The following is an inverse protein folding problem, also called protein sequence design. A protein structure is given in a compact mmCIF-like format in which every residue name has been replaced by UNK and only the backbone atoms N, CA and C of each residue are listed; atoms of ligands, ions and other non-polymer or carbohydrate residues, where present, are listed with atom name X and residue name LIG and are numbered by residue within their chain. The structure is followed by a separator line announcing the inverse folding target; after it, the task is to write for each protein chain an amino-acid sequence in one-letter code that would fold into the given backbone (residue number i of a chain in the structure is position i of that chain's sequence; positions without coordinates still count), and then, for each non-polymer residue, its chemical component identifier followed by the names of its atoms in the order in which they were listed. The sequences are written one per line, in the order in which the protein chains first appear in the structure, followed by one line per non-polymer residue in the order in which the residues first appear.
data_IF_600421577083
#
_entry.id   IF_600421577083
#
_cell.length_a   1.000
_cell.length_b   1.000
_cell.length_c   1.000
_cell.angle_alpha   90.00
_cell.angle_beta   90.00
_cell.angle_gamma   90.00
#
_symmetry.space_group_name_H-M   'P 1'
#
loop_
_entity.id
_entity.type
_entity.pdbx_description
1 polymer ?
#
# COMPACT_ATOMS: atom_id res chain seq x y z
N UNK A 1 1.01 13.84 -27.03
CA UNK A 1 1.01 13.05 -25.31
C UNK A 1 0.90 14.28 -24.48
N UNK A 2 -0.35 14.02 -23.62
CA UNK A 2 -0.74 16.00 -23.22
C UNK A 2 -0.54 15.14 -21.67
N UNK A 3 0.60 16.39 -20.97
CA UNK A 3 0.65 16.08 -19.77
C UNK A 3 -0.03 16.78 -18.81
N UNK A 4 -1.31 16.21 -18.15
CA UNK A 4 -2.66 16.54 -17.93
C UNK A 4 -1.65 16.87 -15.98
N UNK A 5 -1.37 17.80 -16.12
CA UNK A 5 -1.30 18.25 -14.76
C UNK A 5 -2.05 19.25 -14.13
N UNK A 6 -2.67 17.76 -13.32
CA UNK A 6 -3.53 18.35 -12.11
C UNK A 6 -2.94 19.28 -11.19
N UNK A 7 -3.54 20.64 -11.08
CA UNK A 7 -3.41 21.67 -10.49
C UNK A 7 -4.57 21.97 -9.12
N UNK A 8 -4.54 20.97 -8.57
CA UNK A 8 -5.43 21.67 -7.21
C UNK A 8 -4.74 21.82 -6.52
N UNK A 9 -4.92 23.49 -6.17
CA UNK A 9 -4.03 23.97 -4.97
C UNK A 9 -5.22 24.74 -3.80
N UNK A 10 -5.82 23.53 -3.22
CA UNK A 10 -6.66 23.92 -1.95
C UNK A 10 -4.97 23.94 -0.90
N UNK A 11 -5.60 25.05 -0.07
CA UNK A 11 -4.81 25.40 1.07
C UNK A 11 -4.79 24.32 2.02
N UNK A 12 -4.17 23.16 1.91
CA UNK A 12 -4.23 22.28 3.39
C UNK A 12 -3.18 22.35 4.06
N UNK A 13 -4.03 22.60 5.63
CA UNK A 13 -3.68 22.40 7.01
C UNK A 13 -2.48 21.10 6.53
N UNK A 14 -0.85 21.36 6.88
CA UNK A 14 0.36 21.08 6.49
C UNK A 14 0.48 19.26 7.13
N UNK A 15 -0.46 19.09 7.58
CA UNK A 15 -0.29 17.40 8.10
C UNK A 15 -1.26 16.54 6.54
N UNK A 16 -1.70 16.97 5.95
CA UNK A 16 -2.41 15.98 4.39
C UNK A 16 -1.19 16.35 3.72
N UNK A 17 -0.79 17.55 3.05
CA UNK A 17 0.16 17.77 2.45
C UNK A 17 1.63 16.01 1.87
N UNK A 18 1.83 15.75 3.85
CA UNK A 18 2.79 14.48 3.96
C UNK A 18 2.06 12.99 3.36
N UNK A 19 1.02 12.86 3.76
CA UNK A 19 0.05 12.05 2.95
C UNK A 19 -0.18 12.02 1.36
N UNK A 20 0.01 12.90 0.88
CA UNK A 20 -0.26 13.45 -0.77
C UNK A 20 1.07 13.20 -1.30
N UNK A 21 2.08 13.58 -0.75
CA UNK A 21 3.22 13.44 -1.25
C UNK A 21 4.04 11.55 -1.17
N UNK A 22 3.26 10.94 -0.29
CA UNK A 22 3.37 9.99 -0.34
C UNK A 22 2.86 8.60 -0.70
N UNK A 23 1.74 9.48 -1.40
CA UNK A 23 0.97 8.68 -2.36
C UNK A 23 1.61 8.86 -3.54
N UNK A 24 1.82 10.20 -4.23
CA UNK A 24 2.40 9.96 -5.37
C UNK A 24 3.51 9.23 -5.79
N UNK A 25 4.70 9.38 -4.55
CA UNK A 25 5.36 8.21 -4.72
C UNK A 25 5.20 6.75 -4.55
N UNK A 26 4.47 6.32 -3.99
CA UNK A 26 3.61 5.25 -4.08
C UNK A 26 3.36 4.62 -5.43
N UNK A 27 2.21 5.43 -6.05
CA UNK A 27 1.92 5.23 -7.08
C UNK A 27 3.19 5.01 -8.34
N UNK A 28 4.54 5.86 -8.33
CA UNK A 28 5.17 5.45 -9.16
C UNK A 28 5.83 4.65 -8.76
N UNK A 29 6.72 4.48 -8.12
CA UNK A 29 6.93 3.03 -7.49
C UNK A 29 6.24 1.49 -8.06
N UNK A 30 4.97 1.43 -8.00
CA UNK A 30 4.08 0.50 -8.47
C UNK A 30 4.14 0.57 -9.60
N UNK A 31 4.48 1.19 -10.46
CA UNK A 31 3.93 1.41 -11.65
C UNK A 31 5.16 1.17 -12.55
N UNK A 32 6.75 1.72 -12.23
CA UNK A 32 7.82 1.59 -12.23
C UNK A 32 7.96 -0.69 -12.05
N UNK A 33 7.38 -0.98 -10.46
CA UNK A 33 6.92 -2.43 -10.78
C UNK A 33 6.78 -2.86 -11.97
N UNK A 34 5.42 -2.61 -12.17
CA UNK A 34 4.60 -3.16 -13.16
C UNK A 34 5.39 -3.03 -14.81
N UNK A 35 5.93 -2.49 -14.36
CA UNK A 35 6.88 -2.22 -16.59
C UNK A 35 8.19 -2.95 -15.86
N UNK A 36 8.37 -3.39 -15.17
CA UNK A 36 9.55 -4.23 -14.47
C UNK A 36 9.30 -5.81 -14.67
N UNK A 37 7.95 -6.14 -14.55
CA UNK A 37 7.28 -7.51 -15.21
C UNK A 37 7.54 -7.97 -16.47
N UNK A 38 7.45 -6.82 -17.20
CA UNK A 38 7.60 -7.34 -18.85
C UNK A 38 9.09 -8.06 -19.01
N UNK A 39 10.11 -7.26 -18.33
CA UNK A 39 11.73 -7.58 -18.20
C UNK A 39 11.75 -8.66 -17.61
N UNK A 40 11.18 -9.33 -16.60
CA UNK A 40 11.24 -10.61 -15.83
C UNK A 40 11.92 -11.81 -16.98
N UNK A 41 12.86 -12.55 -16.20
CA UNK A 41 13.61 -13.55 -17.03
C UNK A 41 12.52 -14.57 -17.24
N UNK A 42 12.45 -15.39 -18.20
CA UNK A 42 11.87 -16.85 -18.11
C UNK A 42 12.47 -17.89 -16.92
N UNK A 43 11.50 -18.19 -16.47
CA UNK A 43 11.88 -19.27 -15.21
C UNK A 43 11.59 -18.60 -13.72
N UNK A 44 11.36 -17.38 -13.90
CA UNK A 44 11.87 -16.63 -12.32
C UNK A 44 11.00 -16.73 -11.26
N UNK A 45 10.49 -18.06 -11.87
CA UNK A 45 9.30 -18.64 -10.65
C UNK A 45 9.17 -19.88 -10.71
N UNK A 46 10.62 -20.62 -9.96
CA UNK A 46 10.80 -21.57 -9.65
C UNK A 46 11.27 -22.78 -10.88
N UNK A 47 11.06 -22.31 -11.87
CA UNK A 47 11.66 -22.57 -13.36
C UNK A 47 10.42 -22.55 -14.37
N UNK A 48 9.02 -21.93 -13.64
CA UNK A 48 7.86 -21.91 -14.55
C UNK A 48 7.19 -20.48 -15.20
N UNK A 49 7.79 -19.59 -14.33
CA UNK A 49 7.11 -18.14 -14.60
C UNK A 49 7.79 -17.02 -15.72
N UNK A 50 6.76 -16.94 -16.34
CA UNK A 50 6.75 -16.16 -17.84
C UNK A 50 6.67 -14.64 -17.45
N UNK A 51 7.46 -13.81 -18.10
CA UNK A 51 7.21 -12.02 -18.33
C UNK A 51 6.03 -11.98 -18.79
N UNK A 52 5.62 -10.74 -18.05
CA UNK A 52 4.16 -10.28 -18.77
C UNK A 52 4.50 -9.59 -19.84
N UNK A 53 3.46 -10.24 -20.67
CA UNK A 53 3.31 -9.31 -22.32
C UNK A 53 3.31 -7.84 -21.85
N UNK A 54 3.57 -7.20 -23.05
CA UNK A 54 3.49 -5.73 -23.02
C UNK A 54 1.82 -5.17 -23.18
N UNK A 55 0.88 -6.01 -23.66
CA UNK A 55 -0.78 -6.11 -23.29
C UNK A 55 -1.37 -6.12 -21.71
N UNK A 56 -0.51 -7.21 -21.13
CA UNK A 56 -0.93 -6.96 -19.86
C UNK A 56 -0.19 -5.90 -18.68
N UNK A 57 1.05 -5.90 -19.32
CA UNK A 57 1.66 -4.17 -18.48
C UNK A 57 0.83 -3.11 -19.10
N UNK A 58 0.62 -2.99 -20.07
CA UNK A 58 -0.48 -1.95 -20.72
C UNK A 58 -1.51 -1.97 -19.76
N UNK A 59 -2.10 -2.99 -19.84
CA UNK A 59 -3.79 -3.09 -19.42
C UNK A 59 -3.89 -2.71 -17.83
N UNK A 60 -2.54 -3.46 -17.08
CA UNK A 60 -2.84 -3.37 -15.35
C UNK A 60 -2.04 -1.91 -15.01
N UNK A 61 -1.34 -1.09 -16.20
CA UNK A 61 -1.10 0.51 -15.79
C UNK A 61 -2.20 0.94 -15.41
N UNK A 62 -3.57 0.44 -16.67
CA UNK A 62 -4.20 1.76 -16.80
C UNK A 62 -5.46 1.41 -15.54
N UNK A 63 -5.85 -0.17 -15.15
CA UNK A 63 -6.00 -0.10 -13.79
C UNK A 63 -5.34 0.78 -12.69
N UNK A 64 -3.75 0.47 -12.57
CA UNK A 64 -3.51 1.67 -11.59
C UNK A 64 -4.06 2.92 -11.89
N UNK A 65 -3.74 3.27 -12.85
CA UNK A 65 -4.30 4.59 -13.05
C UNK A 65 -5.74 4.98 -12.69
N UNK A 66 -6.77 3.99 -12.97
CA UNK A 66 -8.08 4.44 -13.11
C UNK A 66 -8.16 4.34 -11.21
N UNK A 67 -8.20 3.36 -10.66
CA UNK A 67 -8.25 3.49 -8.86
C UNK A 67 -7.45 4.56 -8.39
N UNK A 68 -6.00 5.21 -8.57
CA UNK A 68 -5.32 5.74 -8.25
C UNK A 68 -5.97 7.05 -8.31
N UNK A 69 -6.44 7.50 -9.60
CA UNK A 69 -7.47 8.98 -9.75
C UNK A 69 -9.06 8.47 -9.37
N UNK A 70 -9.32 7.60 -8.45
CA UNK A 70 -10.44 7.55 -8.02
C UNK A 70 -9.83 6.97 -5.93
N UNK A 71 -8.76 7.44 -5.71
CA UNK A 71 -8.53 7.72 -4.54
C UNK A 71 -7.83 6.42 -3.53
N UNK A 72 -7.54 5.28 -4.52
CA UNK A 72 -7.28 4.41 -3.88
C UNK A 72 -5.60 4.27 -4.03
N UNK A 73 -5.08 5.03 -2.73
CA UNK A 73 -3.88 5.16 -3.07
C UNK A 73 -2.60 4.53 -2.38
N UNK A 74 -3.44 3.20 -1.50
CA UNK A 74 -2.81 2.10 -1.51
C UNK A 74 -2.96 1.05 -1.67
N UNK A 75 -2.05 0.98 -2.96
CA UNK A 75 -1.64 0.15 -4.21
C UNK A 75 -0.73 -0.60 -4.33
N UNK A 76 -0.39 -2.18 -4.48
CA UNK A 76 0.54 -2.63 -4.80
C UNK A 76 0.42 -3.41 -6.21
N UNK A 77 1.27 -4.28 -6.61
CA UNK A 77 1.15 -5.42 -7.92
C UNK A 77 2.13 -6.35 -7.54
N UNK A 78 1.37 -7.33 -8.37
CA UNK A 78 2.70 -9.05 -8.38
C UNK A 78 2.48 -8.73 -9.75
N UNK A 79 3.64 -9.81 -10.34
CA UNK A 79 3.42 -10.74 -11.44
C UNK A 79 2.95 -12.43 -11.05
N UNK A 80 2.26 -12.63 -12.34
CA UNK A 80 1.81 -13.94 -11.96
C UNK A 80 2.25 -14.82 -12.79
N UNK A 81 2.25 -15.84 -12.68
CA UNK A 81 3.48 -17.05 -13.20
C UNK A 81 3.14 -17.35 -14.47
N UNK A 82 2.41 -17.20 -14.89
CA UNK A 82 1.49 -17.44 -16.66
C UNK A 82 1.96 -16.25 -17.19
N UNK A 83 2.57 -14.81 -16.79
CA UNK A 83 2.66 -13.71 -17.46
C UNK A 83 1.33 -12.67 -17.10
N UNK A 84 0.33 -12.99 -16.02
CA UNK A 84 -0.49 -12.02 -15.92
C UNK A 84 -0.01 -11.52 -14.72
N UNK A 85 -1.29 -9.95 -14.64
CA UNK A 85 -0.24 -9.39 -13.83
C UNK A 85 -1.06 -8.77 -12.41
N UNK A 86 -1.29 -9.04 -11.39
CA UNK A 86 -2.25 -8.73 -10.36
C UNK A 86 -1.79 -7.19 -9.88
N UNK A 87 -2.76 -6.60 -9.63
CA UNK A 87 -2.98 -5.19 -9.02
C UNK A 87 -3.97 -5.06 -8.03
N UNK A 88 -3.21 -4.91 -6.44
CA UNK A 88 -3.98 -5.38 -5.43
C UNK A 88 -4.36 -3.55 -4.79
N UNK A 89 -5.27 -3.37 -4.70
CA UNK A 89 -6.00 -1.72 -3.62
C UNK A 89 -6.36 -2.53 -2.41
N UNK A 90 -6.00 -1.70 -1.09
CA UNK A 90 -6.44 -1.54 -0.38
C UNK A 90 -6.78 -0.77 0.61
N UNK A 91 -8.28 -0.69 1.19
CA UNK A 91 -9.03 0.66 1.71
C UNK A 91 -9.79 0.07 2.86
N UNK A 92 -9.11 0.51 4.17
CA UNK A 92 -9.36 -0.31 5.41
C UNK A 92 -9.34 -1.50 5.37
N UNK A 93 -10.51 -1.94 5.76
CA UNK A 93 -10.47 -3.46 5.76
C UNK A 93 -11.06 -4.17 4.05
N UNK A 94 -11.59 -3.36 3.11
CA UNK A 94 -11.53 -3.61 1.99
C UNK A 94 -9.88 -4.48 0.74
N UNK A 95 -10.02 -4.72 0.67
CA UNK A 95 -9.42 -5.43 -0.18
C UNK A 95 -9.45 -5.46 -2.05
N UNK A 96 -8.74 -5.12 -2.67
CA UNK A 96 -10.08 -5.10 -4.43
C UNK A 96 -8.38 -5.62 -5.17
N UNK A 97 -8.69 -6.40 -5.90
CA UNK A 97 -7.74 -7.79 -6.44
C UNK A 97 -8.06 -7.38 -7.78
N UNK A 98 -7.48 -7.11 -8.79
CA UNK A 98 -7.26 -7.53 -10.10
C UNK A 98 -6.48 -7.98 -10.99
N UNK A 99 -6.06 -9.23 -11.36
CA UNK A 99 -5.90 -10.23 -12.58
C UNK A 99 -5.54 -9.36 -13.60
N UNK A 100 -4.98 -9.54 -14.33
CA UNK A 100 -4.78 -8.81 -16.13
C UNK A 100 -3.91 -10.16 -16.51
N UNK A 101 -4.73 -11.09 -17.32
CA UNK A 101 -3.77 -12.43 -18.38
C UNK A 101 -4.87 -12.54 -19.82
N UNK A 102 -3.94 -11.92 -21.25
CA UNK A 102 -4.36 -12.12 -22.00
C UNK A 102 -5.68 -11.44 -22.77
N UNK A 103 -5.85 -10.26 -21.99
CA UNK A 103 -6.96 -8.85 -22.22
C UNK A 103 -8.71 -9.48 -21.70
N UNK A 104 -8.17 -10.46 -20.81
CA UNK A 104 -9.20 -10.64 -19.60
C UNK A 104 -8.62 -10.70 -18.57
N UNK A 105 -9.59 -10.06 -17.14
CA UNK A 105 -9.24 -9.86 -16.09
C UNK A 105 -10.62 -10.67 -15.28
N UNK A 106 -9.60 -10.91 -13.42
CA UNK A 106 -10.08 -11.74 -12.85
C UNK A 106 -10.53 -10.42 -11.99
N UNK A 107 -11.48 -10.13 -11.06
CA UNK A 107 -11.87 -9.34 -10.30
C UNK A 107 -12.07 -9.65 -8.93
N UNK A 108 -11.45 -9.47 -7.88
CA UNK A 108 -11.84 -9.78 -6.40
C UNK A 108 -11.78 -8.73 -5.77
N UNK A 109 -12.97 -8.91 -4.90
CA UNK A 109 -13.38 -7.50 -3.95
C UNK A 109 -13.50 -8.23 -2.57
N UNK A 110 -12.93 -7.89 -0.89
CA UNK A 110 -13.00 -8.55 -0.10
C UNK A 110 -13.11 -7.35 0.86
N UNK A 111 -14.17 -7.88 2.04
CA UNK A 111 -14.08 -7.00 3.07
C UNK A 111 -13.51 -7.86 4.24
N UNK A 112 -12.43 -7.69 4.80
CA UNK A 112 -12.31 -7.91 5.93
C UNK A 112 -11.74 -9.79 5.37
N UNK A 113 -12.71 -10.41 6.02
CA UNK A 113 -12.80 -12.09 5.60
C UNK A 113 -13.66 -12.66 4.38
N UNK A 114 -14.26 -11.99 4.31
CA UNK A 114 -15.45 -11.82 3.45
C UNK A 114 -15.01 -11.32 2.21
N UNK A 115 -15.68 -12.50 1.25
CA UNK A 115 -15.50 -12.26 -0.45
C UNK A 115 -16.78 -11.63 -0.95
N UNK A 116 -16.68 -10.13 -0.87
CA UNK A 116 -17.68 -9.51 -1.10
C UNK A 116 -18.23 -9.80 -2.78
N UNK A 117 -17.73 -9.72 -3.51
CA UNK A 117 -17.38 -9.95 -5.10
C UNK A 117 -16.55 -10.54 -5.78
N UNK A 118 -16.78 -11.81 -6.90
CA UNK A 118 -16.09 -12.66 -7.73
C UNK A 118 -15.96 -12.14 -8.84
N UNK A 119 -15.43 -12.04 -10.07
CA UNK A 119 -15.89 -12.12 -11.54
C UNK A 119 -14.29 -12.50 -12.11
N UNK A 120 -14.59 -13.62 -13.09
CA UNK A 120 -14.00 -13.95 -13.67
C UNK A 120 -13.97 -13.49 -14.80
N UNK A 121 -12.84 -13.59 -16.10
CA UNK A 121 -13.16 -13.69 -17.44
C UNK A 121 -13.67 -12.22 -18.05
N UNK A 122 -14.02 -11.21 -17.16
CA UNK A 122 -14.33 -10.07 -17.74
C UNK A 122 -13.44 -9.36 -18.82
N UNK A 123 -14.17 -8.57 -19.31
CA UNK A 123 -12.87 -7.79 -19.63
C UNK A 123 -12.35 -6.44 -19.04
N UNK A 124 -10.96 -6.15 -19.29
CA UNK A 124 -10.41 -4.62 -19.11
C UNK A 124 -11.42 -3.92 -18.58
N UNK A 125 -12.22 -3.27 -19.25
CA UNK A 125 -12.52 -2.39 -19.48
C UNK A 125 -14.11 -2.62 -18.14
N UNK A 126 -14.51 -3.42 -18.31
CA UNK A 126 -15.57 -4.20 -17.20
C UNK A 126 -14.87 -4.36 -15.82
N UNK A 127 -13.89 -4.63 -15.59
CA UNK A 127 -12.49 -4.39 -14.32
C UNK A 127 -12.59 -3.38 -14.17
N UNK A 128 -12.62 -2.39 -14.64
CA UNK A 128 -12.13 -0.87 -14.67
C UNK A 128 -13.45 -0.23 -13.87
N UNK A 129 -14.97 -0.56 -14.66
CA UNK A 129 -15.82 -0.25 -14.37
C UNK A 129 -16.06 -0.66 -12.82
N UNK A 130 -15.94 -1.62 -12.38
CA UNK A 130 -16.30 -2.35 -11.47
C UNK A 130 -15.21 -1.61 -10.13
N UNK A 131 -14.05 -1.52 -10.82
CA UNK A 131 -13.21 -0.86 -9.51
C UNK A 131 -13.45 0.83 -9.16
N UNK A 132 -13.73 1.51 -10.41
CA UNK A 132 -14.46 2.86 -10.21
C UNK A 132 -15.63 2.96 -8.96
N UNK A 133 -16.81 2.11 -9.12
CA UNK A 133 -17.92 1.80 -8.81
C UNK A 133 -17.81 1.40 -7.26
N UNK A 134 -16.74 0.40 -6.94
CA UNK A 134 -16.02 0.03 -5.34
C UNK A 134 -15.24 1.44 -4.83
N UNK A 135 -14.52 1.97 -5.62
CA UNK A 135 -14.20 3.53 -4.99
C UNK A 135 -15.30 4.26 -5.12
N UNK A 136 -15.71 4.28 -5.93
CA UNK A 136 -16.67 5.74 -5.61
C UNK A 136 -17.66 5.29 -3.98
N UNK A 137 -18.23 4.05 -3.78
CA UNK A 137 -18.39 3.52 -2.49
C UNK A 137 -17.91 4.28 -1.12
N UNK A 138 -16.45 3.31 -1.25
CA UNK A 138 -15.64 3.38 -0.11
C UNK A 138 -15.22 5.18 -0.03
N UNK A 139 -15.03 6.03 -1.15
CA UNK A 139 -14.72 7.10 -0.86
C UNK A 139 -16.12 8.08 0.02
N UNK A 140 -16.95 7.77 -0.74
CA UNK A 140 -18.74 8.52 -0.18
C UNK A 140 -18.88 8.21 1.11
N UNK A 141 -18.53 6.69 1.89
CA UNK A 141 -18.51 6.19 3.18
C UNK A 141 -16.93 6.89 3.91
N UNK A 142 -16.62 7.83 3.81
CA UNK A 142 -15.90 8.89 4.57
C UNK A 142 -16.53 9.81 5.21
N UNK A 143 -17.14 9.46 6.95
CA UNK A 143 -18.24 10.14 7.30
C UNK A 143 -17.60 11.38 6.90
N UNK A 144 -18.37 12.47 6.63
CA UNK A 144 -18.01 13.51 6.83
C UNK A 144 -18.38 14.26 8.11
N UNK A 145 -18.19 13.44 9.55
CA UNK A 145 -18.23 13.85 10.41
C UNK A 145 -17.01 14.28 10.54
N UNK A 146 -16.46 15.40 9.68
CA UNK A 146 -16.41 16.25 10.37
C UNK A 146 -17.23 16.87 11.33
N UNK A 147 -16.95 16.06 12.66
CA UNK A 147 -17.36 16.65 13.98
C UNK A 147 -16.74 18.49 13.61
N UNK A 148 -17.56 18.79 12.78
CA UNK A 148 -17.53 20.53 13.18
C UNK A 148 -18.04 20.58 14.92
N UNK A 149 -16.85 20.51 15.64
CA UNK A 149 -16.60 21.20 17.14
C UNK A 149 -17.10 22.69 17.04
N UNK A 150 -18.19 23.02 16.86
CA UNK A 150 -18.42 24.04 17.14
C UNK A 150 -18.46 24.81 18.52
N UNK A 151 -17.53 25.51 18.63
CA UNK A 151 -16.61 26.27 19.21
C UNK A 151 -17.90 25.73 20.72
N UNK A 152 -17.16 25.18 21.18
CA UNK A 152 -17.88 25.69 23.00
C UNK A 152 -16.70 26.12 23.61
N UNK A 153 -16.81 27.16 23.68
CA UNK A 153 -16.20 28.56 24.37
C UNK A 153 -16.27 28.47 25.99
N UNK A 154 -16.21 26.81 26.48
CA UNK A 154 -15.78 26.88 28.12
C UNK A 154 -14.46 26.64 28.36
N UNK A 155 -13.65 27.25 28.53
CA UNK A 155 -12.36 27.29 28.88
C UNK A 155 -12.86 26.69 30.85
N UNK A 156 -12.95 25.04 30.85
CA UNK A 156 -12.68 25.01 31.82
C UNK A 156 -12.18 23.36 31.74
N UNK A 157 -11.00 23.70 33.14
CA UNK A 157 -10.07 22.69 33.61
C UNK A 157 -10.84 21.65 33.78
N UNK A 158 -10.49 20.26 33.34
CA UNK A 158 -10.63 19.10 34.61
C UNK A 158 -10.27 17.78 33.17
N UNK A 159 -10.32 16.68 33.69
CA UNK A 159 -9.48 16.25 35.03
C UNK A 159 -8.89 15.10 34.21
N UNK A 160 -7.25 14.92 34.71
CA UNK A 160 -6.64 13.47 34.27
C UNK A 160 -7.14 12.33 35.57
N UNK A 161 -7.51 11.29 35.16
CA UNK A 161 -7.57 10.18 35.35
C UNK A 161 -7.37 8.97 34.37
N UNK A 162 -6.10 8.71 34.00
CA UNK A 162 -5.91 7.26 35.01
C UNK A 162 -6.35 6.39 35.23
N UNK A 163 -5.66 4.71 34.98
CA UNK A 163 -5.54 3.39 35.65
C UNK A 163 -6.48 2.84 34.77
N UNK A 164 -6.30 1.91 34.19
CA UNK A 164 -6.65 0.35 34.63
C UNK A 164 -5.56 -0.49 33.87
N UNK A 165 -5.56 -1.78 34.96
CA UNK A 165 -4.17 -2.56 34.86
C UNK A 165 -3.90 -3.50 34.27
N UNK A 166 -2.71 -3.99 33.89
CA UNK A 166 -2.44 -5.11 33.36
C UNK A 166 -2.58 -6.49 34.10
N UNK A 167 -3.26 -7.25 33.45
CA UNK A 167 -3.46 -8.55 33.96
C UNK A 167 -2.75 -9.73 33.37
N UNK A 168 -1.69 -10.21 34.12
CA UNK A 168 -0.68 -11.16 33.92
C UNK A 168 -1.37 -12.97 33.84
N UNK A 169 -1.40 -13.08 32.67
CA UNK A 169 -1.69 -14.60 31.83
C UNK A 169 -0.48 -15.71 32.37
N UNK A 170 -0.69 -16.54 33.40
CA UNK A 170 0.41 -17.64 33.85
C UNK A 170 0.21 -18.56 32.81
N UNK A 171 1.27 -18.65 32.08
CA UNK A 171 2.20 -20.08 31.24
C UNK A 171 2.11 -21.13 32.04
N UNK A 172 1.75 -22.04 31.48
CA UNK A 172 1.87 -23.62 32.37
C UNK A 172 1.21 -24.86 30.91
N UNK A 173 2.16 -25.43 30.24
CA UNK A 173 3.23 -26.80 30.39
C UNK A 173 3.41 -27.02 29.01
N UNK A 174 4.47 -27.63 29.06
CA UNK A 174 5.18 -28.23 27.67
C UNK A 174 4.66 -29.51 27.60
N UNK A 175 4.18 -30.42 26.75
CA UNK A 175 4.79 -32.06 26.53
C UNK A 175 5.18 -31.96 25.52
N UNK A 176 6.22 -32.16 25.09
CA UNK A 176 6.92 -32.78 23.75
C UNK A 176 7.29 -34.54 24.05
N UNK A 177 6.38 -34.42 23.14
CA UNK A 177 6.15 -36.24 22.93
C UNK A 177 7.16 -36.82 21.55
N UNK A 178 8.47 -37.44 22.24
CA UNK A 178 9.24 -37.27 20.94
C UNK A 178 8.70 -38.75 20.00
N UNK A 179 8.53 -38.41 18.77
CA UNK A 179 8.45 -39.21 18.06
C UNK A 179 9.65 -38.63 16.45
N UNK A 180 10.48 -39.86 16.27
CA UNK A 180 10.96 -39.87 14.91
C UNK A 180 11.77 -38.89 14.28
N UNK A 181 13.39 -38.78 14.38
CA UNK A 181 14.40 -38.37 14.10
C UNK A 181 13.97 -38.94 12.10
N UNK A 182 13.67 -38.26 10.85
CA UNK A 182 13.81 -38.86 9.96
C UNK A 182 14.94 -37.89 9.52
N UNK A 183 16.51 -37.79 8.86
CA UNK A 183 17.06 -37.26 8.17
C UNK A 183 16.35 -35.91 7.82
N UNK A 184 16.85 -34.69 8.35
CA UNK A 184 16.44 -33.38 7.58
C UNK A 184 17.42 -33.00 6.36
N UNK A 185 17.52 -32.99 5.69
CA UNK A 185 18.51 -32.14 4.57
C UNK A 185 18.42 -30.85 5.20
N UNK A 186 19.81 -30.13 5.38
CA UNK A 186 20.12 -28.90 5.40
C UNK A 186 20.48 -28.35 3.93
N UNK A 187 19.40 -27.27 3.41
CA UNK A 187 19.28 -26.32 2.98
C UNK A 187 19.70 -25.31 2.93
N UNK A 188 19.77 -24.79 4.34
CA UNK A 188 19.74 -23.64 4.72
C UNK A 188 21.68 -22.99 4.17
N UNK A 189 21.78 -22.77 2.90
CA UNK A 189 23.61 -22.00 2.61
C UNK A 189 22.84 -20.96 1.98
N UNK A 190 23.32 -19.32 2.55
CA UNK A 190 23.12 -18.24 1.56
C UNK A 190 21.95 -17.72 1.67
N UNK A 191 21.54 -16.90 3.15
CA UNK A 191 20.60 -16.25 3.19
C UNK A 191 21.25 -14.47 2.60
N UNK A 192 20.66 -14.44 1.71
CA UNK A 192 20.91 -12.57 1.08
C UNK A 192 20.87 -11.87 2.34
N UNK A 193 21.92 -10.72 2.68
CA UNK A 193 22.02 -9.51 3.98
C UNK A 193 20.46 -9.15 3.91
N UNK A 194 20.18 -8.66 5.05
CA UNK A 194 18.75 -7.85 5.05
C UNK A 194 19.19 -6.71 4.41
N UNK A 195 18.57 -6.21 3.12
CA UNK A 195 18.52 -4.70 2.74
C UNK A 195 18.20 -3.88 4.09
N UNK A 196 18.90 -3.34 4.37
CA UNK A 196 18.35 -2.10 5.49
C UNK A 196 17.91 -1.06 5.15
N UNK A 197 17.61 -1.10 3.95
CA UNK A 197 17.21 0.69 2.98
C UNK A 197 15.46 0.07 3.21
N UNK A 198 14.69 -0.13 3.89
CA UNK A 198 13.15 -0.29 3.64
C UNK A 198 12.96 -0.40 4.83
N UNK A 199 12.54 0.02 6.15
CA UNK A 199 11.83 0.04 7.71
C UNK A 199 10.74 -0.93 7.31
N UNK A 200 10.66 -1.93 8.10
CA UNK A 200 9.03 -2.79 7.71
C UNK A 200 8.19 -2.04 8.26
N UNK A 201 6.89 -1.84 7.98
CA UNK A 201 6.03 -1.48 7.81
C UNK A 201 5.02 -1.94 9.14
N UNK A 202 5.54 -2.03 10.25
CA UNK A 202 4.83 -2.96 11.23
C UNK A 202 3.68 -1.36 11.42
N UNK A 203 2.37 -1.69 11.29
CA UNK A 203 1.11 -0.82 11.07
C UNK A 203 0.79 -0.54 13.13
N UNK A 204 1.77 0.34 13.20
CA UNK A 204 1.58 0.30 14.76
C UNK A 204 1.57 2.58 14.78
N UNK A 205 1.00 2.94 14.44
CA UNK A 205 1.29 4.37 14.69
C UNK A 205 0.72 4.77 16.10
N UNK A 206 1.33 3.87 17.04
CA UNK A 206 1.82 4.49 18.80
C UNK A 206 3.02 5.21 18.71
N UNK A 207 2.43 6.81 18.30
CA UNK A 207 3.30 7.91 19.00
C UNK A 207 4.92 7.88 19.43
N UNK A 208 5.77 8.41 19.03
CA UNK A 208 6.86 8.14 18.69
C UNK A 208 7.43 9.90 19.13
N UNK A 209 7.68 10.63 19.69
CA UNK A 209 8.01 12.19 19.44
C UNK A 209 9.35 12.02 19.12
N UNK A 210 9.81 12.44 17.65
CA UNK A 210 10.78 12.78 17.38
C UNK A 210 11.48 13.98 17.57
N UNK A 211 12.52 14.32 17.91
CA UNK A 211 13.18 15.62 18.57
C UNK A 211 13.68 16.53 17.28
N UNK A 212 13.01 17.50 17.07
CA UNK A 212 13.69 18.49 15.66
C UNK A 212 14.86 18.75 16.15
N UNK A 213 15.61 18.42 15.65
CA UNK A 213 17.09 19.02 15.04
C UNK A 213 17.09 20.07 13.89
N UNK A 214 17.29 21.62 14.33
CA UNK A 214 17.33 22.64 13.28
C UNK A 214 18.38 22.47 12.32
N UNK A 215 18.47 22.84 11.81
CA UNK A 215 19.78 22.79 10.85
C UNK A 215 20.49 24.29 10.91
N UNK A 216 21.72 24.34 11.11
CA UNK A 216 22.30 25.69 10.92
C UNK A 216 22.56 26.16 9.42
N UNK A 217 22.37 27.51 9.61
CA UNK A 217 22.63 28.63 8.87
C UNK A 217 23.85 28.18 7.93
N UNK A 218 24.48 28.29 6.90
CA UNK A 218 25.33 28.44 6.03
C UNK A 218 25.40 29.76 5.73
N UNK A 219 26.74 30.30 5.94
CA UNK A 219 27.29 31.93 5.89
C UNK A 219 27.34 31.85 4.16
N UNK A 220 26.54 33.62 3.37
CA UNK A 220 26.68 33.83 2.42
C UNK A 220 28.26 34.59 1.98
N UNK A 221 28.47 33.58 1.22
CA UNK A 221 30.23 34.29 0.38
C UNK A 221 30.06 35.82 -0.66
N UNK A 222 29.91 36.48 0.01
CA UNK A 222 29.52 38.08 -1.20
C UNK A 222 30.87 37.92 -1.99
N UNK A 223 30.86 37.84 -3.12
CA UNK A 223 31.74 37.75 -4.29
C UNK A 223 32.01 39.49 -4.40
N UNK A 224 32.72 40.30 -4.43
CA UNK A 224 32.91 41.78 -5.18
C UNK A 224 33.82 41.49 -6.02
N UNK A 225 33.28 42.23 -7.32
CA UNK A 225 33.57 42.27 -8.65
C UNK A 225 34.68 43.66 -8.22
N UNK A 226 36.11 43.40 -9.12
CA UNK A 226 36.74 44.54 -9.46
C UNK A 226 37.07 44.27 -11.07
#
# INVERSE_FOLDING_TARGET
MNSVSFIYKASLSGFEERKFESGVARWRYVAEKINGFGRLNEGWHFGEGVPATEDNVRDALSILKSGVAHGLWRVNAFPGVEGSVLVSFKHGEDLIEIEVENGAATCTHERGREEISFDESITVGEATEKLIGIAKQLCTFAPFTLSISMNSTVAGTEWLSSHRATAASPSSVPRVLRESQVASVRISERFTPPSLLIPPFTGDFATSPLRLLLPSKQPQTTIRAT
#
